data_IF_469999649793
#
_entry.id   IF_469999649793
#
_cell.length_a   1.000
_cell.length_b   1.000
_cell.length_c   1.000
_cell.angle_alpha   90.00
_cell.angle_beta   90.00
_cell.angle_gamma   90.00
#
_symmetry.space_group_name_H-M   'P 1'
#
loop_
_entity.id
_entity.type
_entity.pdbx_description
1 polymer ?
#
# COMPACT_ATOMS: atom_id res chain seq x y z
N UNK A 1 -4.09 23.44 -23.23
CA UNK A 1 -2.63 23.69 -22.75
C UNK A 1 -1.79 22.99 -23.46
N UNK A 2 -1.25 24.02 -24.12
CA UNK A 2 0.21 23.21 -24.76
C UNK A 2 1.63 23.74 -24.47
N UNK A 3 1.99 22.79 -23.90
CA UNK A 3 3.31 22.01 -23.62
C UNK A 3 4.51 22.99 -24.54
N UNK A 4 5.35 24.23 -24.22
CA UNK A 4 6.32 24.53 -24.83
C UNK A 4 7.55 23.45 -25.60
N UNK A 5 7.44 23.76 -27.14
CA UNK A 5 8.02 22.84 -27.77
C UNK A 5 9.57 22.10 -27.45
N UNK A 6 9.95 22.87 -26.59
CA UNK A 6 11.59 22.01 -25.96
C UNK A 6 11.62 22.29 -24.56
N UNK A 7 10.14 21.98 -24.01
CA UNK A 7 9.80 22.41 -22.60
C UNK A 7 10.55 20.44 -22.27
N UNK A 8 11.50 20.40 -21.18
CA UNK A 8 11.79 18.96 -20.75
C UNK A 8 10.32 18.35 -20.06
N UNK A 9 9.64 18.95 -19.70
CA UNK A 9 8.14 18.49 -19.68
C UNK A 9 7.40 17.83 -20.36
N UNK A 10 7.61 18.54 -21.58
CA UNK A 10 7.06 17.74 -23.19
C UNK A 10 7.70 15.90 -23.38
N UNK A 11 9.02 16.32 -23.45
CA UNK A 11 9.95 15.29 -23.73
C UNK A 11 9.59 14.26 -22.42
N UNK A 12 9.43 14.51 -20.96
CA UNK A 12 8.85 13.55 -20.27
C UNK A 12 7.51 12.93 -20.07
N UNK A 13 6.55 13.43 -20.98
CA UNK A 13 5.80 12.81 -20.79
C UNK A 13 5.26 11.97 -22.35
N UNK A 14 6.03 12.50 -23.04
CA UNK A 14 6.43 12.11 -24.66
C UNK A 14 7.11 10.40 -24.34
N UNK A 15 8.29 10.72 -23.28
CA UNK A 15 8.65 9.14 -22.70
C UNK A 15 7.64 8.52 -22.31
N UNK A 16 6.47 9.14 -21.40
CA UNK A 16 5.46 8.20 -20.55
C UNK A 16 4.82 7.19 -21.89
N UNK A 17 4.45 8.08 -22.89
CA UNK A 17 3.62 8.12 -23.84
C UNK A 17 3.72 6.81 -24.37
N UNK A 18 5.27 6.95 -25.17
CA UNK A 18 6.15 6.46 -26.23
C UNK A 18 6.44 4.58 -25.01
N UNK A 19 6.49 5.07 -23.68
CA UNK A 19 6.76 3.71 -22.82
C UNK A 19 5.27 3.13 -22.31
N UNK A 20 4.04 3.20 -22.41
CA UNK A 20 2.60 2.93 -22.53
C UNK A 20 2.46 2.31 -23.72
N UNK A 21 2.94 2.87 -25.48
CA UNK A 21 2.89 2.62 -26.71
C UNK A 21 4.02 0.91 -26.88
N UNK A 22 5.01 1.12 -25.47
CA UNK A 22 6.04 -0.55 -26.17
C UNK A 22 6.54 0.11 -27.12
N UNK A 23 6.71 1.33 -27.15
CA UNK A 23 7.95 2.41 -28.07
C UNK A 23 9.56 2.87 -27.55
N UNK A 24 10.01 1.55 -27.16
CA UNK A 24 11.07 1.40 -26.15
C UNK A 24 11.99 2.58 -26.68
N UNK A 25 12.24 2.39 -27.58
CA UNK A 25 13.52 3.21 -28.96
C UNK A 25 13.32 4.95 -28.19
N UNK A 26 12.45 5.29 -28.54
CA UNK A 26 11.78 6.39 -29.14
C UNK A 26 11.32 6.99 -27.41
N UNK A 27 11.17 6.18 -26.43
CA UNK A 27 11.12 6.45 -25.02
C UNK A 27 12.43 6.48 -24.30
N UNK A 28 13.80 6.30 -24.79
CA UNK A 28 14.78 6.18 -24.72
C UNK A 28 15.65 7.81 -25.46
N UNK A 29 14.92 7.81 -26.46
CA UNK A 29 15.26 9.33 -26.89
C UNK A 29 14.42 10.62 -26.45
N UNK A 30 13.15 10.30 -26.09
CA UNK A 30 12.52 11.27 -24.94
C UNK A 30 13.41 11.05 -23.54
N UNK A 31 13.71 10.56 -22.94
CA UNK A 31 14.02 9.96 -21.78
C UNK A 31 15.55 10.81 -21.61
N UNK A 32 16.66 10.77 -22.87
CA UNK A 32 17.69 11.63 -22.84
C UNK A 32 17.46 13.02 -22.73
N UNK A 33 16.75 13.41 -24.24
CA UNK A 33 16.03 14.76 -23.87
C UNK A 33 15.56 15.89 -22.72
N UNK A 34 14.61 15.01 -22.00
CA UNK A 34 15.01 15.34 -20.77
C UNK A 34 15.67 15.69 -20.05
N UNK A 35 16.60 14.76 -19.42
CA UNK A 35 17.70 14.81 -19.08
C UNK A 35 19.00 16.29 -19.30
N UNK A 36 18.82 15.99 -20.97
CA UNK A 36 19.66 17.34 -20.95
C UNK A 36 19.23 18.71 -20.30
N UNK A 37 17.79 18.68 -20.50
CA UNK A 37 17.46 19.89 -19.72
C UNK A 37 17.24 19.87 -18.37
N UNK A 38 16.96 18.90 -17.87
CA UNK A 38 16.95 18.86 -15.77
C UNK A 38 18.42 19.15 -15.37
N UNK A 39 19.65 18.50 -16.42
CA UNK A 39 21.20 18.81 -15.96
C UNK A 39 21.41 20.06 -15.83
N UNK A 40 20.76 21.41 -16.83
CA UNK A 40 21.14 22.29 -16.56
C UNK A 40 20.18 22.96 -15.67
N UNK A 41 18.85 22.73 -15.50
CA UNK A 41 18.06 23.03 -13.91
C UNK A 41 18.58 23.09 -12.66
N UNK A 42 19.09 21.41 -12.80
CA UNK A 42 19.90 20.94 -11.52
C UNK A 42 21.13 21.48 -11.02
N UNK A 43 22.02 22.21 -11.82
CA UNK A 43 23.24 22.50 -12.04
C UNK A 43 23.23 23.97 -11.54
N UNK A 44 21.78 24.70 -11.87
CA UNK A 44 21.77 26.05 -11.32
C UNK A 44 21.41 26.20 -10.20
N UNK A 45 20.51 24.92 -9.36
CA UNK A 45 19.51 25.34 -7.67
C UNK A 45 20.93 24.49 -7.08
N UNK A 46 21.28 23.34 -7.73
CA UNK A 46 22.20 22.68 -6.23
C UNK A 46 23.25 23.44 -5.54
N UNK A 47 23.90 24.30 -6.29
CA UNK A 47 24.89 25.59 -5.78
C UNK A 47 23.74 26.25 -4.42
N UNK A 48 23.07 26.55 -4.44
CA UNK A 48 21.55 27.45 -3.56
C UNK A 48 21.33 26.37 -2.57
N UNK A 49 20.69 25.64 -2.94
CA UNK A 49 20.11 25.10 -1.70
C UNK A 49 19.69 23.40 -2.21
N UNK A 50 19.68 21.95 -0.89
CA UNK A 50 19.07 20.68 -1.74
C UNK A 50 17.38 21.41 -1.45
N UNK A 51 17.00 22.10 -0.63
CA UNK A 51 15.52 21.93 -0.63
C UNK A 51 14.78 22.64 -2.42
N UNK A 52 15.81 23.72 -2.63
CA UNK A 52 15.04 24.13 -3.57
C UNK A 52 15.11 23.18 -5.43
N UNK A 53 16.48 22.29 -4.97
CA UNK A 53 16.76 21.34 -5.74
C UNK A 53 15.78 20.24 -6.19
N UNK A 54 15.51 20.06 -4.93
CA UNK A 54 14.52 18.68 -4.81
C UNK A 54 13.63 18.16 -5.49
N UNK A 55 12.67 19.14 -5.74
CA UNK A 55 11.86 18.93 -7.04
C UNK A 55 12.60 18.73 -8.04
N UNK A 56 13.48 18.97 -8.87
CA UNK A 56 14.02 18.45 -10.21
C UNK A 56 14.98 17.37 -9.47
N UNK A 57 15.58 16.93 -8.68
CA UNK A 57 16.27 15.62 -7.98
C UNK A 57 14.86 14.49 -8.04
N UNK A 58 13.70 15.09 -7.96
CA UNK A 58 12.72 14.14 -7.75
C UNK A 58 12.27 13.33 -9.42
N UNK A 59 12.03 14.46 -10.10
CA UNK A 59 12.48 14.64 -11.67
C UNK A 59 13.05 13.79 -12.02
N UNK A 60 14.56 14.06 -11.91
CA UNK A 60 15.30 13.34 -12.14
C UNK A 60 15.38 11.54 -11.57
N UNK A 61 15.20 11.46 -10.76
CA UNK A 61 14.34 9.80 -10.42
C UNK A 61 13.49 9.72 -10.99
N UNK A 62 12.74 10.35 -11.60
CA UNK A 62 11.32 10.03 -12.66
C UNK A 62 11.99 9.47 -13.61
N UNK A 63 13.02 9.94 -14.42
CA UNK A 63 13.60 9.76 -15.38
C UNK A 63 14.30 8.09 -15.03
N UNK A 64 15.12 8.40 -14.31
CA UNK A 64 15.93 6.59 -14.25
C UNK A 64 14.57 5.91 -13.78
N UNK A 65 13.68 5.90 -12.83
CA UNK A 65 12.34 5.13 -13.42
C UNK A 65 12.07 4.51 -14.42
N UNK A 66 11.90 5.37 -15.39
CA UNK A 66 11.47 5.37 -16.50
C UNK A 66 12.08 4.07 -17.27
N UNK A 67 13.46 4.42 -17.54
CA UNK A 67 14.63 3.69 -17.80
C UNK A 67 14.43 2.19 -17.24
N UNK A 68 14.02 2.30 -15.97
CA UNK A 68 13.84 0.86 -15.33
C UNK A 68 12.87 -0.04 -15.63
N UNK A 69 11.73 0.96 -15.83
CA UNK A 69 10.32 0.43 -16.67
C UNK A 69 10.72 -0.14 -17.61
N UNK A 70 11.37 0.81 -18.76
CA UNK A 70 11.67 -0.54 -20.19
C UNK A 70 12.44 -1.73 -19.76
N UNK A 71 13.38 -1.71 -18.67
CA UNK A 71 13.89 -2.93 -18.45
C UNK A 71 13.05 -3.95 -17.57
N UNK A 72 12.12 -3.22 -16.99
CA UNK A 72 11.34 -4.22 -16.42
C UNK A 72 10.02 -5.20 -17.19
N UNK A 73 9.77 -4.60 -18.16
CA UNK A 73 9.22 -5.21 -19.34
C UNK A 73 9.65 -5.98 -20.58
N UNK A 74 11.21 -6.23 -19.73
CA UNK A 74 11.78 -7.19 -20.91
C UNK A 74 12.66 -8.31 -20.08
N UNK A 75 12.66 -8.17 -19.09
CA UNK A 75 13.22 -9.20 -18.01
C UNK A 75 12.25 -10.20 -17.66
N UNK A 76 13.16 -10.81 -16.54
CA UNK A 76 12.68 -12.23 -16.34
C UNK A 76 12.42 -11.65 -14.52
N UNK A 77 11.25 -12.30 -14.10
CA UNK A 77 10.53 -12.05 -12.75
C UNK A 77 11.43 -12.34 -11.59
N UNK A 78 12.44 -13.08 -11.74
CA UNK A 78 13.46 -12.93 -10.60
C UNK A 78 14.48 -10.95 -10.37
N UNK A 79 14.62 -10.58 -12.18
CA UNK A 79 15.05 -9.39 -11.89
C UNK A 79 13.81 -8.02 -11.47
N UNK A 80 12.64 -8.76 -12.17
CA UNK A 80 11.45 -7.59 -11.62
C UNK A 80 11.36 -7.97 -10.04
N UNK A 81 11.56 -8.90 -9.36
CA UNK A 81 11.31 -8.70 -7.89
C UNK A 81 11.94 -8.09 -7.72
N UNK A 82 13.79 -8.25 -7.82
CA UNK A 82 15.00 -7.33 -7.19
C UNK A 82 14.45 -5.79 -7.48
N UNK A 83 14.05 -5.35 -8.77
CA UNK A 83 13.86 -4.23 -9.12
C UNK A 83 12.47 -3.39 -8.06
N UNK A 84 11.12 -4.46 -7.95
CA UNK A 84 10.16 -3.95 -7.17
C UNK A 84 10.80 -3.55 -5.88
N UNK A 85 11.97 -4.49 -5.10
CA UNK A 85 12.32 -3.80 -3.77
C UNK A 85 13.22 -2.80 -4.22
N UNK A 86 14.10 -2.65 -5.20
CA UNK A 86 14.81 -1.24 -5.08
C UNK A 86 13.74 -0.43 -5.05
N UNK A 87 12.58 -0.33 -5.82
CA UNK A 87 11.36 0.77 -6.01
C UNK A 87 11.03 1.31 -4.55
N UNK A 88 10.62 0.42 -3.96
CA UNK A 88 10.29 -0.01 -2.27
C UNK A 88 11.03 1.00 -1.67
N UNK A 89 12.00 0.27 -1.62
CA UNK A 89 13.02 0.91 -0.90
C UNK A 89 13.37 2.64 -1.18
N UNK A 90 13.62 3.08 -2.26
CA UNK A 90 13.53 4.33 -2.80
C UNK A 90 12.52 5.27 -2.68
N UNK A 91 11.18 5.16 -2.92
CA UNK A 91 10.05 5.72 -2.14
C UNK A 91 9.99 6.04 -0.82
N UNK A 92 10.74 4.76 -0.21
CA UNK A 92 10.44 5.06 1.43
C UNK A 92 11.34 6.20 1.94
N UNK A 93 12.89 6.47 1.06
CA UNK A 93 13.38 7.27 1.50
C UNK A 93 13.33 8.25 0.60
N UNK A 94 11.97 8.93 -0.14
CA UNK A 94 11.53 10.21 -0.58
C UNK A 94 11.15 11.07 0.43
N UNK A 95 11.13 12.30 0.45
CA UNK A 95 10.27 12.75 1.36
C UNK A 95 8.68 12.53 1.35
N UNK A 96 8.42 12.68 2.91
CA UNK A 96 7.16 12.61 3.17
C UNK A 96 5.85 13.34 2.20
N UNK A 97 5.87 13.48 1.52
CA UNK A 97 4.69 14.42 0.64
C UNK A 97 3.89 13.59 -0.16
N UNK A 98 2.59 14.13 -0.92
CA UNK A 98 1.76 13.10 -1.43
C UNK A 98 2.24 13.64 -2.61
N UNK A 99 2.12 14.73 -3.12
CA UNK A 99 3.05 15.02 -4.64
C UNK A 99 3.68 14.45 -5.04
N UNK A 100 5.32 14.28 -4.44
CA UNK A 100 6.39 13.14 -4.42
C UNK A 100 5.67 11.54 -4.81
N UNK A 101 5.02 11.43 -3.87
CA UNK A 101 4.77 9.91 -3.75
C UNK A 101 3.87 9.24 -4.53
N UNK A 102 2.62 10.26 -4.65
CA UNK A 102 1.71 10.18 -6.18
C UNK A 102 2.30 10.30 -7.39
N UNK A 103 3.23 11.11 -7.58
CA UNK A 103 4.35 11.60 -9.12
C UNK A 103 4.72 9.47 -9.40
N UNK A 104 5.58 9.04 -8.42
CA UNK A 104 6.78 7.90 -8.38
C UNK A 104 5.32 6.48 -8.30
N UNK A 105 4.63 6.82 -8.01
CA UNK A 105 3.80 5.52 -7.66
C UNK A 105 3.06 5.29 -9.03
N UNK A 106 2.29 6.66 -9.51
CA UNK A 106 1.47 6.65 -11.01
C UNK A 106 2.90 5.86 -12.18
N UNK A 107 3.96 6.37 -12.04
CA UNK A 107 5.27 6.56 -13.06
C UNK A 107 5.04 4.12 -12.59
N UNK A 108 5.00 3.92 -11.61
CA UNK A 108 5.70 2.70 -11.75
C UNK A 108 4.19 1.78 -11.82
N UNK A 109 3.00 2.69 -11.91
CA UNK A 109 1.32 2.24 -12.35
C UNK A 109 1.32 1.73 -13.86
N UNK A 110 2.60 1.92 -14.34
CA UNK A 110 2.35 1.67 -16.08
C UNK A 110 2.71 -0.06 -15.94
N UNK A 111 3.37 -0.44 -15.02
CA UNK A 111 3.95 -2.07 -15.39
C UNK A 111 3.25 -2.65 -14.04
N UNK A 112 3.03 -2.20 -13.14
CA UNK A 112 2.48 -2.92 -11.79
C UNK A 112 1.17 -2.32 -11.23
N UNK A 113 0.56 -3.37 -11.08
CA UNK A 113 -1.32 -2.83 -10.54
C UNK A 113 -1.10 -2.54 -9.24
N UNK A 114 -2.38 -1.31 -8.56
CA UNK A 114 -2.06 -1.14 -7.49
C UNK A 114 -2.15 -2.67 -6.43
N UNK A 115 -2.69 -3.59 -6.88
CA UNK A 115 -2.69 -4.38 -5.79
C UNK A 115 -1.71 -5.63 -5.88
N UNK A 116 -1.04 -5.56 -6.52
CA UNK A 116 0.32 -6.15 -7.05
C UNK A 116 1.79 -5.07 -5.87
N UNK A 117 1.35 -4.10 -5.98
CA UNK A 117 2.29 -3.07 -4.72
C UNK A 117 1.04 -2.37 -3.70
N UNK A 118 0.46 -3.32 -2.98
CA UNK A 118 -0.54 -3.30 -2.26
C UNK A 118 0.34 -2.55 -0.84
N UNK A 119 1.76 -2.87 -0.74
CA UNK A 119 2.15 -2.53 0.50
C UNK A 119 2.20 -0.42 0.70
N UNK A 120 2.49 0.13 -0.97
CA UNK A 120 3.44 1.09 -0.82
C UNK A 120 2.20 1.90 -1.75
N UNK A 121 0.81 1.60 -2.00
CA UNK A 121 -0.08 2.06 -2.27
C UNK A 121 -1.10 2.22 -0.63
N UNK A 122 -0.98 1.09 0.17
CA UNK A 122 -1.40 1.77 1.54
C UNK A 122 -1.23 2.91 2.30
N UNK A 123 0.79 2.80 2.70
CA UNK A 123 0.99 3.85 2.89
C UNK A 123 1.18 5.14 2.24
N UNK A 124 0.24 5.51 0.98
CA UNK A 124 0.47 6.53 0.16
C UNK A 124 -1.26 6.86 0.87
N UNK A 125 -1.95 6.35 0.37
CA UNK A 125 -3.41 6.27 0.98
C UNK A 125 -3.05 6.92 2.47
N UNK A 126 -2.48 5.99 3.41
CA UNK A 126 -2.35 6.89 5.07
C UNK A 126 -1.48 8.33 5.11
N UNK A 127 -0.80 8.47 3.88
CA UNK A 127 0.12 9.46 3.81
C UNK A 127 -0.86 10.73 3.61
N UNK A 128 -1.92 10.59 2.55
CA UNK A 128 -3.02 11.08 1.93
C UNK A 128 -4.22 11.64 3.16
N UNK A 129 -4.02 10.72 3.98
CA UNK A 129 -5.08 10.57 5.41
C UNK A 129 -4.35 11.55 5.84
N UNK A 130 -3.49 11.41 6.70
CA UNK A 130 -2.59 12.16 7.40
C UNK A 130 -2.52 14.00 7.19
N UNK A 131 -2.15 13.78 5.44
CA UNK A 131 -2.04 15.16 5.46
C UNK A 131 -3.42 15.76 5.20
N UNK A 132 -4.19 15.47 5.75
CA UNK A 132 -6.01 16.06 5.53
C UNK A 132 -6.43 16.10 3.71
N UNK A 133 -6.17 15.34 2.83
CA UNK A 133 -6.29 14.67 1.64
C UNK A 133 -7.00 13.92 1.41
N UNK A 134 -8.44 13.87 2.68
CA UNK A 134 -9.11 12.58 2.19
C UNK A 134 -9.69 12.03 0.68
N UNK A 135 -10.36 12.80 0.16
CA UNK A 135 -10.59 12.73 -1.51
C UNK A 135 -9.58 11.66 -1.91
N UNK A 136 -8.78 12.47 -2.20
CA UNK A 136 -7.25 11.44 -2.30
C UNK A 136 -6.87 10.16 -1.57
N UNK A 137 -7.23 10.12 -0.25
CA UNK A 137 -6.69 8.81 0.51
C UNK A 137 -8.47 7.92 0.05
N UNK A 138 -9.22 8.35 -0.04
CA UNK A 138 -10.42 7.40 -0.41
C UNK A 138 -10.35 7.12 -1.77
N UNK A 139 -9.97 7.64 -3.15
CA UNK A 139 -9.94 7.11 -4.26
C UNK A 139 -8.51 5.69 -4.40
N UNK A 140 -7.39 6.12 -3.73
CA UNK A 140 -6.31 5.45 -3.03
C UNK A 140 -6.61 4.38 -3.36
N UNK A 141 -7.69 3.81 -1.78
CA UNK A 141 -8.26 2.89 -1.51
C UNK A 141 -9.48 2.22 -1.99
N UNK A 142 -10.00 2.67 -3.13
CA UNK A 142 -11.05 2.18 -3.86
C UNK A 142 -10.04 2.10 -5.39
N UNK A 143 -9.42 2.51 -5.71
CA UNK A 143 -8.07 1.45 -6.52
C UNK A 143 -7.47 0.31 -6.56
N UNK A 144 -7.44 0.21 -4.84
CA UNK A 144 -6.33 -1.04 -4.33
C UNK A 144 -8.06 -1.99 -4.23
N UNK A 145 -8.56 -1.59 -4.21
CA UNK A 145 -9.90 -2.81 -3.90
C UNK A 145 -10.54 -3.07 -5.62
N UNK A 146 -10.32 -2.27 -6.36
CA UNK A 146 -10.83 -2.56 -7.66
C UNK A 146 -12.29 -2.64 -8.07
N UNK A 147 -12.79 -1.49 -7.23
CA UNK A 147 -14.33 -0.84 -6.51
C UNK A 147 -14.39 0.53 -6.60
N UNK A 148 -15.24 1.54 -7.27
CA UNK A 148 -15.79 2.53 -6.85
C UNK A 148 -17.42 2.39 -5.68
N UNK A 149 -17.04 1.49 -5.78
CA UNK A 149 -18.81 1.60 -4.49
C UNK A 149 -18.22 1.87 -3.09
N UNK A 150 -18.90 2.93 -2.35
CA UNK A 150 -18.78 3.57 -1.60
C UNK A 150 -18.04 2.85 -0.26
N UNK A 151 -16.49 3.21 0.43
CA UNK A 151 -15.84 2.34 1.24
C UNK A 151 -16.84 1.81 2.15
N UNK A 152 -17.37 2.21 2.88
CA UNK A 152 -19.15 1.55 4.01
C UNK A 152 -19.09 0.61 3.15
N UNK A 153 -19.67 0.33 2.54
CA UNK A 153 -20.33 -0.86 1.69
C UNK A 153 -19.40 -1.78 1.92
N UNK A 154 -18.02 -1.88 1.51
CA UNK A 154 -16.97 -2.69 1.77
C UNK A 154 -16.14 -3.14 2.65
N UNK A 155 -16.39 -2.19 3.61
CA UNK A 155 -16.06 -2.99 5.33
C UNK A 155 -16.93 -4.24 5.65
N UNK A 156 -16.59 -5.10 6.59
CA UNK A 156 -17.46 -5.99 6.27
C UNK A 156 -18.14 -5.50 8.25
N UNK A 157 -19.51 -6.17 8.37
CA UNK A 157 -19.81 -5.71 9.81
C UNK A 157 -20.31 -4.49 9.91
N UNK A 158 -20.46 -3.35 8.58
CA UNK A 158 -20.90 -2.42 8.52
C UNK A 158 -22.82 -2.38 8.96
N UNK A 159 -22.95 -1.86 9.82
CA UNK A 159 -24.36 -1.92 10.36
C UNK A 159 -25.53 -1.52 8.93
N UNK A 160 -25.32 -0.76 8.63
CA UNK A 160 -26.50 -0.42 7.15
C UNK A 160 -26.22 -1.11 5.90
N UNK A 161 -25.11 -2.14 6.14
CA UNK A 161 -25.16 -3.06 4.82
C UNK A 161 -26.09 -4.06 4.59
N UNK A 162 -26.92 -4.11 3.74
CA UNK A 162 -28.55 -4.41 3.43
C UNK A 162 -27.94 -5.83 2.75
N UNK A 163 -26.30 -6.29 2.61
CA UNK A 163 -26.24 -7.55 2.31
C UNK A 163 -25.97 -8.65 3.32
N UNK A 164 -26.21 -8.39 4.06
CA UNK A 164 -26.50 -9.76 5.76
C UNK A 164 -27.92 -10.01 5.15
N UNK A 165 -29.48 -9.41 4.41
CA UNK A 165 -30.61 -10.27 4.16
C UNK A 165 -30.55 -10.66 3.34
N UNK A 166 -29.43 -10.89 1.82
CA UNK A 166 -29.40 -11.86 0.83
C UNK A 166 -28.19 -12.56 1.15
N UNK A 167 -27.90 -13.83 1.31
CA UNK A 167 -26.73 -14.82 1.45
C UNK A 167 -26.07 -14.58 0.64
N UNK A 168 -25.80 -13.21 0.23
CA UNK A 168 -24.42 -12.56 -1.30
C UNK A 168 -23.50 -12.42 -0.19
N UNK A 169 -22.82 -13.64 -0.08
CA UNK A 169 -21.00 -13.43 0.31
C UNK A 169 -20.49 -12.14 0.06
N UNK A 170 -19.83 -11.46 1.16
CA UNK A 170 -18.91 -10.32 1.43
C UNK A 170 -18.15 -10.47 -0.26
N UNK A 171 -18.49 -9.37 -1.11
CA UNK A 171 -17.87 -9.00 -2.21
C UNK A 171 -16.33 -9.36 -2.00
N UNK A 172 -16.33 -10.09 -2.59
CA UNK A 172 -14.35 -9.86 -2.59
C UNK A 172 -13.57 -10.32 -1.51
N UNK A 173 -12.28 -11.01 -1.53
CA UNK A 173 -11.36 -11.64 -0.45
C UNK A 173 -10.32 -9.99 -0.49
N UNK A 174 -10.62 -8.94 0.09
CA UNK A 174 -10.01 -7.92 0.50
C UNK A 174 -9.37 -8.23 1.64
N UNK A 175 -7.68 -7.81 1.32
CA UNK A 175 -6.71 -8.10 2.08
C UNK A 175 -6.83 -7.16 3.52
N UNK A 176 -6.67 -8.16 4.64
CA UNK A 176 -6.71 -7.53 5.80
C UNK A 176 -6.11 -6.07 6.27
N UNK A 177 -4.84 -5.90 5.62
CA UNK A 177 -4.08 -4.87 5.68
C UNK A 177 -4.93 -3.64 4.98
N UNK A 178 -5.94 -3.79 3.82
CA UNK A 178 -6.41 -2.81 3.15
C UNK A 178 -7.85 -2.66 4.20
N UNK A 179 -8.25 -3.77 5.05
CA UNK A 179 -9.76 -3.41 5.36
C UNK A 179 -8.81 -2.53 6.84
N UNK A 180 -8.21 -2.92 7.58
CA UNK A 180 -7.60 -1.80 8.25
C UNK A 180 -7.18 -0.42 7.67
N UNK A 181 -6.70 -0.16 6.44
CA UNK A 181 -6.43 1.10 5.67
C UNK A 181 -8.03 2.13 5.80
N UNK A 182 -9.14 1.55 5.32
CA UNK A 182 -10.44 2.07 5.73
C UNK A 182 -10.76 2.17 6.89
N UNK A 183 -10.79 1.25 7.89
CA UNK A 183 -11.09 1.54 9.31
C UNK A 183 -10.67 2.83 9.64
N UNK A 184 -9.12 3.23 9.46
CA UNK A 184 -8.64 3.87 9.74
C UNK A 184 -8.83 5.45 9.06
N UNK A 185 -9.33 4.99 7.62
CA UNK A 185 -9.56 6.27 7.34
C UNK A 185 -11.19 6.32 7.40
N UNK A 186 -12.45 5.58 8.10
CA UNK A 186 -13.78 5.90 8.39
C UNK A 186 -13.62 6.94 9.87
N UNK A 187 -12.77 6.73 10.70
CA UNK A 187 -12.53 6.61 11.98
C UNK A 187 -12.20 8.60 11.47
N UNK A 188 -11.09 8.71 10.70
CA UNK A 188 -11.08 10.06 10.72
C UNK A 188 -12.44 11.01 9.93
N UNK A 189 -12.84 10.02 9.27
CA UNK A 189 -13.78 11.27 8.43
C UNK A 189 -15.17 11.38 9.50
N UNK A 190 -15.15 10.22 10.61
CA UNK A 190 -15.93 10.41 11.84
C UNK A 190 -15.62 11.09 12.47
N UNK A 191 -14.68 11.62 12.80
CA UNK A 191 -13.82 12.60 13.59
C UNK A 191 -14.45 14.03 13.52
N UNK A 192 -14.66 14.11 11.85
CA UNK A 192 -15.14 15.88 11.49
C UNK A 192 -16.59 15.95 11.88
N UNK A 193 -16.90 17.41 11.80
CA UNK A 193 -18.20 17.85 12.23
C UNK A 193 -19.42 16.60 11.99
N UNK A 194 -20.05 16.32 10.22
CA UNK A 194 -20.71 15.94 9.82
C UNK A 194 -20.47 14.55 10.03
N UNK A 195 -19.26 14.15 10.40
CA UNK A 195 -18.93 12.55 10.59
C UNK A 195 -19.71 12.20 11.98
N UNK A 196 -19.56 13.09 12.83
CA UNK A 196 -19.59 12.88 14.57
C UNK A 196 -21.44 12.88 14.23
N UNK A 197 -21.97 13.94 13.29
CA UNK A 197 -23.27 13.61 13.53
C UNK A 197 -23.98 12.28 13.19
N UNK A 198 -23.35 11.60 12.23
CA UNK A 198 -23.81 10.36 11.78
C UNK A 198 -23.40 8.90 12.47
N UNK A 199 -22.73 9.16 13.82
CA UNK A 199 -22.44 8.02 14.64
C UNK A 199 -20.84 7.28 13.52
N UNK A 200 -20.58 7.42 12.50
CA UNK A 200 -19.59 7.27 11.91
C UNK A 200 -18.14 6.60 12.91
N UNK A 201 -18.13 7.28 13.80
CA UNK A 201 -16.82 6.73 14.67
C UNK A 201 -17.38 5.35 15.30
N UNK A 202 -18.48 5.55 15.78
CA UNK A 202 -18.46 4.46 17.03
C UNK A 202 -19.32 2.98 16.03
N UNK A 203 -19.89 3.41 14.79
CA UNK A 203 -19.92 1.93 13.77
C UNK A 203 -18.39 1.82 13.58
N UNK A 204 -17.69 2.94 13.04
CA UNK A 204 -16.41 2.18 12.77
C UNK A 204 -15.10 1.19 13.62
N UNK A 205 -15.56 1.87 15.37
CA UNK A 205 -14.59 1.04 16.26
C UNK A 205 -15.78 -0.04 16.74
N UNK A 206 -17.09 -0.69 16.47
CA UNK A 206 -17.52 -1.96 16.27
C UNK A 206 -16.92 -2.24 15.17
N UNK A 207 -16.63 -1.97 14.04
CA UNK A 207 -16.51 -2.55 12.73
C UNK A 207 -15.20 -3.04 13.41
N UNK A 208 -13.91 -2.23 13.84
CA UNK A 208 -13.02 -2.69 14.12
C UNK A 208 -12.79 -3.86 15.64
N UNK A 209 -13.85 -3.84 16.29
CA UNK A 209 -13.77 -4.98 17.47
C UNK A 209 -13.88 -6.13 16.54
N UNK A 210 -15.06 -6.14 15.64
CA UNK A 210 -15.52 -7.55 15.19
C UNK A 210 -14.00 -8.27 14.24
N UNK A 211 -13.69 -7.00 13.30
CA UNK A 211 -12.57 -7.51 12.85
C UNK A 211 -10.97 -8.27 13.66
N UNK A 212 -10.70 -7.47 14.49
CA UNK A 212 -9.93 -7.98 15.02
C UNK A 212 -10.23 -9.16 16.26
N UNK A 213 -11.17 -9.54 16.69
CA UNK A 213 -11.52 -11.16 17.19
C UNK A 213 -11.84 -12.37 15.61
N UNK A 214 -12.29 -12.17 14.48
CA UNK A 214 -12.26 -12.79 12.87
C UNK A 214 -10.71 -12.98 13.41
N UNK A 215 -9.69 -12.27 12.82
CA UNK A 215 -8.74 -12.30 12.70
C UNK A 215 -7.66 -12.67 13.25
N UNK A 216 -7.94 -12.71 14.96
CA UNK A 216 -6.82 -13.35 15.98
C UNK A 216 -7.54 -14.71 15.78
N UNK A 217 -8.92 -14.66 15.50
CA UNK A 217 -8.92 -16.11 15.51
C UNK A 217 -9.00 -16.85 14.56
N UNK A 218 -8.49 -16.77 13.19
CA UNK A 218 -7.73 -17.26 12.21
C UNK A 218 -6.73 -17.20 12.40
N UNK A 219 -6.00 -16.49 13.29
CA UNK A 219 -4.26 -16.09 13.30
C UNK A 219 -4.15 -17.53 14.49
N UNK A 220 -4.94 -17.84 15.59
CA UNK A 220 -5.01 -19.17 15.91
C UNK A 220 -4.89 -20.62 15.50
N UNK A 221 -6.02 -20.07 14.49
CA UNK A 221 -6.61 -21.56 13.57
C UNK A 221 -5.33 -21.65 12.94
N UNK A 222 -4.61 -20.74 12.61
CA UNK A 222 -3.67 -21.26 11.30
C UNK A 222 -2.27 -21.86 12.46
N UNK A 223 -2.19 -21.07 13.63
CA UNK A 223 -0.84 -21.77 14.24
C UNK A 223 -1.47 -23.17 14.62
N UNK A 224 -2.52 -23.43 15.55
CA UNK A 224 -3.09 -24.61 15.65
C UNK A 224 -2.83 -25.77 14.66
N UNK A 225 -3.01 -25.35 13.48
CA UNK A 225 -2.63 -26.27 11.93
C UNK A 225 -1.29 -26.73 11.82
N UNK A 226 -0.49 -25.17 11.89
CA UNK A 226 0.83 -25.69 11.53
C UNK A 226 1.53 -26.45 12.42
N UNK A 227 1.20 -25.91 13.94
CA UNK A 227 1.37 -26.59 15.39
C UNK A 227 1.17 -28.41 14.84
N UNK A 228 -0.37 -28.75 14.50
CA UNK A 228 -0.95 -30.31 14.14
C UNK A 228 0.00 -30.69 13.22
N UNK A 229 0.38 -29.96 12.27
CA UNK A 229 1.26 -30.39 11.05
C UNK A 229 3.11 -30.99 11.33
N UNK A 230 3.48 -30.45 12.06
CA UNK A 230 4.67 -30.27 12.96
C UNK A 230 4.92 -31.47 13.72
N UNK A 231 3.84 -31.94 14.36
CA UNK A 231 3.92 -32.76 15.53
C UNK A 231 3.33 -34.29 14.96
N UNK A 232 3.66 -33.99 13.56
CA UNK A 232 3.20 -34.97 12.73
C UNK A 232 4.60 -36.63 11.72
N UNK A 233 5.37 -35.49 12.27
CA UNK A 233 6.90 -36.14 11.49
C UNK A 233 7.91 -36.78 12.50
N UNK A 234 7.56 -36.68 13.71
CA UNK A 234 8.54 -37.82 14.40
C UNK A 234 7.72 -39.07 15.83
N UNK A 235 7.95 -39.97 15.94
CA UNK A 235 7.04 -40.64 16.65
C UNK A 235 7.55 -40.48 17.93
N UNK A 236 6.25 -40.64 18.66
CA UNK A 236 6.50 -41.21 20.08
C UNK A 236 7.17 -40.30 21.53
N UNK A 237 6.43 -39.22 21.75
CA UNK A 237 6.58 -38.97 23.26
C UNK A 237 5.57 -38.25 24.25
N UNK A 238 5.46 -38.91 25.04
CA UNK A 238 3.77 -38.82 25.93
C UNK A 238 4.09 -37.24 26.60
N UNK A 239 2.73 -36.37 26.07
CA UNK A 239 2.41 -34.84 26.49
C UNK A 239 2.45 -34.79 27.78
N UNK A 240 3.29 -34.50 28.76
CA UNK A 240 3.23 -33.31 29.96
C UNK A 240 2.88 -32.02 29.70
N UNK A 241 2.45 -31.69 30.93
CA UNK A 241 1.35 -30.68 30.68
C UNK A 241 2.57 -29.18 31.16
N UNK A 242 2.35 -28.42 30.45
CA UNK A 242 3.09 -27.07 30.09
C UNK A 242 3.83 -26.76 28.78
N UNK A 243 3.53 -25.38 29.22
CA UNK A 243 4.00 -23.93 27.71
C UNK A 243 3.53 -24.63 26.34
N UNK A 244 2.56 -23.43 26.01
CA UNK A 244 2.15 -23.92 24.72
C UNK A 244 3.81 -23.73 23.79
N UNK A 245 3.50 -24.56 22.81
CA UNK A 245 4.26 -25.06 21.74
C UNK A 245 4.99 -24.26 20.64
N UNK A 246 5.88 -23.72 21.40
CA UNK A 246 6.51 -22.33 20.36
C UNK A 246 6.91 -23.62 18.90
N UNK A 247 6.36 -23.95 18.15
CA UNK A 247 7.03 -23.89 17.05
C UNK A 247 8.32 -23.64 16.73
N UNK A 248 9.19 -24.65 16.31
CA UNK A 248 10.57 -23.91 16.13
C UNK A 248 10.48 -23.43 14.62
N UNK A 249 10.46 -22.28 14.57
CA UNK A 249 10.60 -21.58 13.51
C UNK A 249 11.44 -21.55 12.18
N UNK A 250 12.71 -22.77 12.47
CA UNK A 250 12.97 -23.01 11.36
C UNK A 250 12.37 -24.23 10.79
N UNK A 251 11.62 -24.97 11.37
CA UNK A 251 10.57 -25.65 10.35
C UNK A 251 9.51 -25.42 9.22
N UNK A 252 9.72 -23.77 9.50
CA UNK A 252 8.71 -23.14 8.27
C UNK A 252 9.67 -22.72 7.26
N UNK A 253 8.42 -22.44 6.02
CA UNK A 253 9.09 -22.05 5.02
C UNK A 253 8.85 -20.42 5.38
N UNK A 254 10.07 -19.47 5.10
CA UNK A 254 10.60 -18.24 5.13
C UNK A 254 9.35 -17.65 4.42
N UNK A 255 8.39 -17.71 3.69
CA UNK A 255 6.91 -17.04 3.52
C UNK A 255 6.13 -17.11 4.35
N UNK A 256 5.42 -18.42 4.90
CA UNK A 256 4.71 -18.49 5.96
C UNK A 256 5.18 -17.49 7.37
N UNK A 257 6.55 -17.94 7.83
CA UNK A 257 6.69 -16.97 9.12
C UNK A 257 6.95 -15.44 8.93
N UNK A 258 6.60 -15.15 7.81
CA UNK A 258 6.90 -13.72 7.22
C UNK A 258 5.12 -13.15 7.25
N UNK A 259 4.33 -14.13 6.29
CA UNK A 259 2.75 -13.84 6.58
C UNK A 259 2.56 -13.97 7.95
N UNK A 260 2.80 -14.73 8.98
CA UNK A 260 2.02 -14.87 10.06
C UNK A 260 2.73 -13.73 10.74
N UNK A 261 4.05 -13.20 10.85
CA UNK A 261 4.69 -12.36 11.42
C UNK A 261 3.76 -10.88 11.39
N UNK A 262 3.81 -10.47 9.81
CA UNK A 262 2.72 -9.32 9.39
C UNK A 262 1.20 -9.59 10.10
N UNK A 263 0.66 -10.71 10.14
CA UNK A 263 -0.57 -10.71 10.93
C UNK A 263 -0.58 -10.28 12.07
N UNK A 264 0.71 -10.87 12.86
CA UNK A 264 0.39 -10.54 14.25
C UNK A 264 0.72 -9.08 14.27
N UNK A 265 1.65 -8.54 13.55
CA UNK A 265 1.62 -6.96 13.84
C UNK A 265 0.10 -6.26 13.25
N UNK A 266 -0.30 -6.76 12.15
CA UNK A 266 -1.45 -6.28 11.92
C UNK A 266 -1.95 -5.61 13.08
N UNK A 267 -2.76 -7.00 14.22
CA UNK A 267 -3.53 -7.62 15.08
C UNK A 267 -2.93 -6.90 16.43
N UNK A 268 -2.04 -6.58 16.99
CA UNK A 268 -1.10 -5.49 17.74
C UNK A 268 -1.88 -4.15 17.58
N UNK A 269 -1.19 -4.22 16.06
CA UNK A 269 -1.99 -2.43 15.81
C UNK A 269 -3.62 -2.29 15.83
N UNK A 270 -4.04 -3.42 15.46
CA UNK A 270 -5.91 -3.10 15.54
C UNK A 270 -6.23 -2.97 17.13
N UNK A 271 -5.48 -3.88 18.00
CA UNK A 271 -5.82 -3.64 19.49
C UNK A 271 -5.38 -2.57 20.00
N UNK A 272 -4.05 -1.96 19.52
CA UNK A 272 -3.72 -0.34 20.00
C UNK A 272 -4.69 0.59 19.67
N UNK A 273 -5.42 0.46 18.27
CA UNK A 273 -6.10 1.46 17.75
C UNK A 273 -7.88 1.48 18.98
N UNK A 274 -7.98 0.12 18.77
CA UNK A 274 -9.23 -0.04 19.80
C UNK A 274 -8.80 0.62 21.19
N UNK A 275 -7.81 0.68 21.86
CA UNK A 275 -7.60 1.66 22.95
C UNK A 275 -7.87 2.65 22.76
N UNK A 276 -6.78 3.68 21.84
CA UNK A 276 -6.96 4.84 21.28
C UNK A 276 -8.49 5.01 21.30
N UNK A 277 -9.44 4.76 20.30
CA UNK A 277 -10.77 5.07 20.42
C UNK A 277 -11.75 4.92 21.13
N UNK A 278 -11.56 3.87 21.68
CA UNK A 278 -12.13 3.61 22.98
C UNK A 278 -11.95 5.43 23.39
N UNK A 279 -10.75 5.82 23.91
CA UNK A 279 -10.79 6.91 25.11
C UNK A 279 -10.90 8.02 24.24
N UNK A 280 -10.84 8.29 22.73
CA UNK A 280 -11.67 9.43 22.10
C UNK A 280 -12.84 9.35 22.22
N UNK A 281 -13.59 8.52 22.48
CA UNK A 281 -15.25 8.59 22.59
C UNK A 281 -15.79 8.44 23.78
N UNK A 282 -14.69 8.49 24.48
CA UNK A 282 -15.36 8.41 26.54
C UNK A 282 -14.91 10.24 26.74
#
# INVERSE_FOLDING_TARGET
SSLKRHSPDRSFFGAILALHRNQFREAVACIEQAREGLDTELSALVSESYNRAYQVVVRVQMLAELEELIVYKQCDEKKQATMRKTWETRLQGCQRNVEVWHRMLRLRALVISPAENMRMWIKFANLCRKSGRMGLAEKSLKQLIGSDAPLETMIPYWPDNKSDRSGSTPPRNIPAQVTYAMLKYEWELGQQPAGRRQGISERTLYCLQRFTNDTAHRLDVAKAHLAAQAGSTDGNLPTDYGIQGQIDPSLMSPQTQRALYDQTVLLAKCYLRQGEWLIALN
#
